data_IF_697500837038
#
_entry.id   IF_697500837038
#
_cell.length_a   1.000
_cell.length_b   1.000
_cell.length_c   1.000
_cell.angle_alpha   90.00
_cell.angle_beta   90.00
_cell.angle_gamma   90.00
#
_symmetry.space_group_name_H-M   'P 1'
#
loop_
_entity.id
_entity.type
_entity.pdbx_description
1 polymer ?
#
# COMPACT_ATOMS: atom_id res chain seq x y z
N UNK A 1 20.14 -4.46 -19.29
CA UNK A 1 18.30 -4.74 -19.29
C UNK A 1 17.98 -3.12 -18.28
N UNK A 2 18.33 -3.16 -17.53
CA UNK A 2 18.44 -1.83 -16.84
C UNK A 2 18.32 -0.25 -17.13
N UNK A 3 19.60 -0.19 -18.49
CA UNK A 3 19.87 1.23 -19.33
C UNK A 3 18.22 1.41 -19.86
N UNK A 4 17.54 0.34 -20.17
CA UNK A 4 16.40 0.82 -21.05
C UNK A 4 15.15 1.24 -20.27
N UNK A 5 14.88 1.29 -18.03
CA UNK A 5 14.36 1.77 -17.82
C UNK A 5 14.06 3.44 -18.21
N UNK A 6 13.28 3.91 -18.37
CA UNK A 6 13.20 5.18 -18.14
C UNK A 6 13.15 5.53 -16.43
N UNK A 7 13.83 7.10 -16.58
CA UNK A 7 13.79 7.68 -15.20
C UNK A 7 12.29 7.86 -13.90
N UNK A 8 11.43 8.30 -14.71
CA UNK A 8 10.24 8.25 -14.44
C UNK A 8 9.61 6.65 -13.47
N UNK A 9 10.15 5.34 -14.22
CA UNK A 9 9.91 4.11 -13.60
C UNK A 9 10.62 3.75 -12.67
N UNK A 10 11.88 4.62 -12.89
CA UNK A 10 12.85 4.10 -11.87
C UNK A 10 12.58 5.15 -10.35
N UNK A 11 12.06 6.24 -10.29
CA UNK A 11 11.45 6.83 -8.87
C UNK A 11 10.33 5.93 -8.47
N UNK A 12 9.23 5.75 -9.32
CA UNK A 12 8.12 4.38 -8.81
C UNK A 12 8.84 3.38 -8.21
N UNK A 13 10.13 2.76 -8.90
CA UNK A 13 10.25 1.60 -8.08
C UNK A 13 11.02 1.86 -6.97
N UNK A 14 11.84 2.83 -6.71
CA UNK A 14 12.56 3.24 -5.52
C UNK A 14 11.71 3.65 -4.53
N UNK A 15 10.28 4.43 -5.05
CA UNK A 15 9.35 4.56 -3.57
C UNK A 15 8.51 3.55 -3.12
N UNK A 16 8.71 2.33 -4.25
CA UNK A 16 7.80 1.01 -4.02
C UNK A 16 8.95 0.16 -2.35
N UNK A 17 10.34 0.47 -3.46
CA UNK A 17 11.40 -0.49 -2.76
C UNK A 17 11.68 0.44 -1.14
N UNK A 18 11.41 1.96 -1.16
CA UNK A 18 11.55 2.45 0.17
C UNK A 18 10.38 2.28 1.18
N UNK A 19 9.06 1.89 0.70
CA UNK A 19 7.88 1.43 1.34
C UNK A 19 8.56 -0.07 1.82
N UNK A 20 8.86 -0.78 1.31
CA UNK A 20 9.32 -2.26 1.34
C UNK A 20 9.85 -2.11 2.65
N UNK A 21 10.99 -1.48 2.21
CA UNK A 21 12.08 -1.61 3.48
C UNK A 21 12.01 -0.46 5.11
N UNK A 22 10.19 0.14 5.29
CA UNK A 22 9.92 0.09 6.40
C UNK A 22 9.50 -1.00 7.08
N UNK A 23 10.14 -2.02 6.62
CA UNK A 23 9.09 -3.33 7.28
C UNK A 23 8.62 -2.89 8.76
N UNK A 24 10.46 -2.72 9.37
CA UNK A 24 9.92 -2.51 11.55
C UNK A 24 8.69 -1.73 11.55
N UNK A 25 8.39 -0.45 10.96
CA UNK A 25 7.45 0.06 11.12
C UNK A 25 5.72 -0.24 11.13
N UNK A 26 6.10 -1.33 9.74
CA UNK A 26 4.55 -2.34 10.03
C UNK A 26 4.45 -3.58 10.81
N UNK A 27 5.40 -4.04 11.07
CA UNK A 27 5.42 -4.96 12.15
C UNK A 27 4.73 -4.73 13.54
N UNK A 28 5.75 -3.61 13.78
CA UNK A 28 5.13 -2.52 14.70
C UNK A 28 3.51 -2.42 15.05
N UNK A 29 2.95 -2.33 13.66
CA UNK A 29 1.75 -1.78 13.59
C UNK A 29 1.00 -2.96 13.97
N UNK A 30 1.51 -4.31 13.39
CA UNK A 30 0.82 -5.44 13.65
C UNK A 30 0.34 -5.46 15.25
N UNK A 31 2.09 -5.37 15.94
CA UNK A 31 2.14 -5.85 16.92
C UNK A 31 1.24 -4.83 18.40
N UNK A 32 1.30 -3.91 17.34
CA UNK A 32 -0.20 -2.61 18.26
C UNK A 32 -1.69 -2.91 18.77
N UNK A 33 -1.99 -3.99 17.86
CA UNK A 33 -3.22 -4.30 18.04
C UNK A 33 -3.80 -4.84 18.61
N UNK A 34 -5.04 -4.82 19.46
CA UNK A 34 -5.31 -6.03 20.58
C UNK A 34 -5.84 -6.95 20.48
N UNK A 35 -5.78 -7.77 21.38
CA UNK A 35 -6.02 -9.18 20.79
C UNK A 35 -5.11 -10.14 20.02
N UNK A 36 -4.01 -9.36 19.25
CA UNK A 36 -3.57 -9.93 18.29
C UNK A 36 -1.80 -10.05 18.00
N UNK A 37 -1.38 -9.25 19.40
CA UNK A 37 -0.12 -8.95 19.37
C UNK A 37 1.08 -10.11 19.77
N UNK A 38 1.96 -9.91 19.48
CA UNK A 38 2.84 -10.83 19.95
C UNK A 38 4.05 -9.80 20.90
N UNK A 39 3.53 -10.57 22.25
CA UNK A 39 4.23 -10.19 23.24
C UNK A 39 5.60 -10.38 23.92
N UNK A 40 5.98 -11.56 23.06
CA UNK A 40 6.76 -12.20 23.56
C UNK A 40 8.19 -12.17 22.70
N UNK A 41 7.81 -11.57 21.53
CA UNK A 41 8.58 -11.79 19.84
C UNK A 41 8.68 -13.17 19.49
N UNK A 42 8.12 -14.08 20.40
CA UNK A 42 8.05 -15.73 20.12
C UNK A 42 6.37 -16.26 20.84
N UNK A 43 5.85 -15.46 21.18
CA UNK A 43 4.25 -15.95 21.61
C UNK A 43 4.05 -17.00 20.18
N UNK A 44 3.54 -17.89 21.29
CA UNK A 44 2.95 -18.92 20.31
C UNK A 44 1.53 -19.30 19.81
N UNK A 45 0.62 -18.02 19.88
CA UNK A 45 -0.49 -17.63 19.07
C UNK A 45 -0.45 -17.95 17.99
N UNK A 46 -1.66 -18.11 17.19
CA UNK A 46 -1.23 -18.15 15.80
C UNK A 46 -1.51 -16.58 14.96
N UNK A 47 -1.84 -15.84 15.39
CA UNK A 47 -1.54 -14.06 15.64
C UNK A 47 -0.31 -13.71 15.52
N UNK A 48 0.24 -14.35 16.36
CA UNK A 48 2.16 -14.08 16.95
C UNK A 48 2.72 -14.66 15.42
N UNK A 49 2.33 -15.90 15.38
CA UNK A 49 2.72 -16.69 14.24
C UNK A 49 2.79 -16.36 12.75
N UNK A 50 1.61 -15.68 12.70
CA UNK A 50 0.96 -15.11 11.28
C UNK A 50 2.00 -13.80 11.36
N UNK A 51 1.60 -12.97 12.30
CA UNK A 51 2.83 -11.43 12.42
C UNK A 51 4.47 -12.02 11.80
N UNK A 52 4.65 -13.13 12.36
CA UNK A 52 6.58 -12.95 12.19
C UNK A 52 6.14 -13.73 11.01
N UNK A 53 5.45 -14.65 10.60
CA UNK A 53 5.54 -15.08 9.50
C UNK A 53 5.42 -14.05 8.12
N UNK A 54 5.06 -13.56 8.09
CA UNK A 54 3.86 -12.39 7.32
C UNK A 54 5.48 -11.59 7.11
N UNK A 55 5.88 -11.00 8.04
CA UNK A 55 6.79 -10.18 8.42
C UNK A 55 8.23 -11.03 7.94
N UNK A 56 8.27 -11.85 7.52
CA UNK A 56 9.48 -12.80 7.22
C UNK A 56 9.78 -12.92 5.73
N UNK A 57 8.43 -13.14 5.60
CA UNK A 57 7.81 -13.03 3.74
C UNK A 57 8.40 -11.44 3.33
N UNK A 58 7.60 -10.71 4.07
CA UNK A 58 8.25 -9.24 3.55
C UNK A 58 9.28 -9.03 3.34
N UNK A 59 10.30 -8.80 4.15
CA UNK A 59 11.65 -8.91 4.62
C UNK A 59 12.05 -9.17 2.57
N UNK A 60 11.61 -10.18 2.52
CA UNK A 60 12.29 -10.72 0.78
C UNK A 60 11.95 -9.09 -0.18
N UNK A 61 11.30 -8.61 0.01
CA UNK A 61 10.76 -7.43 -0.95
C UNK A 61 11.63 -6.43 -1.07
N UNK A 62 11.73 -6.11 -0.08
CA UNK A 62 12.74 -4.52 -0.01
C UNK A 62 13.84 -5.58 0.16
N UNK A 63 14.71 -6.24 0.44
CA UNK A 63 15.63 -6.90 -0.04
C UNK A 63 16.42 -7.56 -1.57
N UNK A 64 15.36 -7.36 -2.15
CA UNK A 64 15.61 -8.01 -3.44
C UNK A 64 15.49 -6.86 -4.61
N UNK A 65 14.58 -6.07 -4.06
CA UNK A 65 14.20 -4.74 -4.80
C UNK A 65 15.60 -3.61 -4.61
N UNK A 66 16.26 -3.80 -3.06
CA UNK A 66 17.55 -2.69 -2.93
C UNK A 66 18.27 -3.41 -3.38
N UNK A 67 18.75 -4.56 -3.86
CA UNK A 67 19.78 -5.87 -4.20
C UNK A 67 20.00 -5.12 -5.69
N UNK A 68 18.77 -5.21 -6.87
CA UNK A 68 18.09 -4.76 -8.09
C UNK A 68 18.83 -3.54 -8.30
N UNK A 69 17.95 -2.56 -7.32
CA UNK A 69 18.44 -0.90 -7.69
C UNK A 69 19.98 -0.73 -7.14
N UNK A 70 20.55 -1.74 -6.77
CA UNK A 70 21.83 -1.18 -5.97
C UNK A 70 22.74 -1.62 -7.46
N UNK A 71 22.65 -3.17 -7.80
CA UNK A 71 23.19 -3.46 -9.61
C UNK A 71 23.21 -2.74 -10.44
N UNK A 72 21.64 -2.37 -10.83
CA UNK A 72 21.00 -1.63 -11.54
C UNK A 72 22.35 0.20 -12.07
N UNK A 73 22.96 0.22 -10.67
CA UNK A 73 23.42 1.74 -10.88
C UNK A 73 23.34 2.49 -11.62
N UNK A 74 22.17 2.63 -11.43
CA UNK A 74 20.74 4.21 -12.65
C UNK A 74 20.07 5.01 -11.34
N UNK A 75 20.23 4.76 -9.77
CA UNK A 75 19.71 5.73 -8.37
C UNK A 75 20.85 6.16 -7.57
N UNK A 76 20.61 6.93 -6.48
CA UNK A 76 21.54 7.38 -5.92
C UNK A 76 21.36 6.74 -4.86
N UNK A 77 22.05 5.75 -4.36
CA UNK A 77 21.44 5.00 -2.82
C UNK A 77 21.75 5.69 -2.02
N UNK A 78 22.75 6.57 -1.96
CA UNK A 78 22.85 7.03 -0.45
C UNK A 78 21.72 8.29 -0.03
N UNK A 79 21.09 8.64 -1.39
CA UNK A 79 20.09 9.27 -1.13
C UNK A 79 18.52 8.18 -0.74
N UNK A 80 18.64 7.58 -1.19
CA UNK A 80 17.11 6.27 -0.98
C UNK A 80 17.60 5.90 0.51
N UNK A 81 18.51 5.32 0.88
CA UNK A 81 18.98 4.97 2.44
C UNK A 81 18.53 6.06 3.03
N UNK A 82 18.77 7.27 3.18
CA UNK A 82 18.51 9.06 4.07
C UNK A 82 17.17 8.69 4.01
N UNK A 83 16.37 8.20 2.62
CA UNK A 83 15.03 8.39 2.59
C UNK A 83 14.56 7.56 3.72
N UNK A 84 15.08 6.29 3.35
CA UNK A 84 14.58 5.07 4.44
C UNK A 84 14.56 4.79 5.78
N UNK A 85 15.60 5.74 6.19
CA UNK A 85 16.04 5.91 7.80
C UNK A 85 15.16 7.21 8.48
N UNK A 86 15.26 7.86 7.09
CA UNK A 86 13.90 9.12 7.71
C UNK A 86 12.31 8.72 8.22
N UNK A 87 11.97 7.77 7.16
CA UNK A 87 10.50 7.27 7.09
C UNK A 87 10.56 6.62 8.71
N UNK A 88 11.68 5.24 9.11
CA UNK A 88 11.73 4.75 9.79
C UNK A 88 11.27 5.46 11.07
N UNK A 89 12.42 6.62 10.96
CA UNK A 89 12.51 7.60 12.26
C UNK A 89 11.21 8.22 12.31
N UNK A 90 10.59 8.52 11.19
CA UNK A 90 9.21 8.88 11.75
C UNK A 90 7.76 8.08 11.74
N UNK A 91 7.82 7.35 11.50
CA UNK A 91 6.89 5.88 11.05
C UNK A 91 5.64 6.64 11.05
N UNK A 92 4.80 5.57 10.93
CA UNK A 92 3.29 5.95 10.20
C UNK A 92 2.61 5.60 10.89
N UNK A 93 1.09 6.76 11.47
CA UNK A 93 -0.36 6.22 11.81
C UNK A 93 -1.26 6.37 10.50
N UNK A 94 -1.94 4.91 11.04
CA UNK A 94 -2.84 4.54 10.14
C UNK A 94 -4.38 4.89 10.55
N UNK A 95 -4.03 5.68 11.71
CA UNK A 95 -5.64 5.99 12.91
C UNK A 95 -6.63 4.38 12.87
N UNK A 96 -5.89 3.71 13.15
CA UNK A 96 -6.43 2.41 13.56
C UNK A 96 -6.89 2.05 15.21
N UNK A 97 -5.67 2.88 15.82
CA UNK A 97 -5.79 3.18 17.32
C UNK A 97 -5.60 2.19 17.89
N UNK A 98 -5.05 0.53 17.62
CA UNK A 98 -4.86 -0.15 18.40
C UNK A 98 -5.63 -1.74 17.83
N UNK A 99 -7.32 -0.72 17.18
CA UNK A 99 -8.43 -1.68 17.01
C UNK A 99 -7.88 -2.43 15.59
N UNK A 100 -8.09 -3.73 16.43
CA UNK A 100 -7.65 -4.96 15.11
C UNK A 100 -8.57 -5.08 14.01
N UNK A 101 -9.91 -4.37 14.05
CA UNK A 101 -11.26 -4.34 13.15
C UNK A 101 -10.65 -3.52 11.96
N UNK A 102 -10.36 -2.52 12.25
CA UNK A 102 -9.85 -0.91 11.60
C UNK A 102 -8.31 -1.45 10.66
N UNK A 103 -7.62 -2.56 11.91
CA UNK A 103 -6.38 -3.20 11.07
C UNK A 103 -6.65 -4.05 9.82
N UNK A 104 -6.94 -5.41 10.28
CA UNK A 104 -7.50 -5.82 9.17
C UNK A 104 -8.25 -5.17 7.79
N UNK A 105 -8.98 -4.36 8.11
CA UNK A 105 -9.78 -3.15 6.75
C UNK A 105 -8.19 -2.69 6.22
N UNK A 106 -7.62 -1.63 6.95
CA UNK A 106 -6.40 -1.13 6.42
C UNK A 106 -5.78 -2.15 5.42
N UNK A 107 -4.79 -3.18 6.06
CA UNK A 107 -4.14 -4.36 5.76
C UNK A 107 -4.37 -5.01 4.26
N UNK A 108 -5.71 -5.49 4.41
CA UNK A 108 -6.48 -5.68 3.08
C UNK A 108 -6.75 -4.64 1.61
N UNK A 109 -6.68 -3.27 2.34
CA UNK A 109 -6.77 -2.70 1.55
C UNK A 109 -5.21 -2.27 1.02
N UNK A 110 -4.03 -1.69 1.93
CA UNK A 110 -2.73 -2.53 1.69
C UNK A 110 -2.31 -3.36 0.69
N UNK A 111 -2.60 -4.12 0.83
CA UNK A 111 -1.87 -5.33 0.68
C UNK A 111 -2.93 -5.43 -1.21
N UNK A 112 -3.96 -5.17 -0.97
CA UNK A 112 -4.34 -5.35 -2.84
C UNK A 112 -3.53 -3.89 -3.40
N UNK A 113 -3.32 -2.88 -2.78
CA UNK A 113 -2.88 -1.28 -3.41
C UNK A 113 -1.39 -2.10 -3.77
N UNK A 114 -0.48 -2.57 -2.77
CA UNK A 114 0.87 -3.25 -3.51
C UNK A 114 0.97 -4.27 -4.16
N UNK A 115 0.14 -4.97 -4.18
CA UNK A 115 -0.28 -5.88 -5.63
C UNK A 115 -0.22 -5.19 -7.04
N UNK A 116 -1.55 -4.38 -6.48
CA UNK A 116 -1.73 -3.79 -8.52
C UNK A 116 -0.51 -2.91 -8.84
N UNK A 117 0.46 -2.45 -7.50
CA UNK A 117 1.44 -1.59 -7.80
C UNK A 117 2.45 -2.10 -8.33
N UNK A 118 2.96 -3.39 -8.12
CA UNK A 118 3.87 -4.43 -8.20
C UNK A 118 3.78 -5.23 -9.87
N UNK A 119 2.35 -5.46 -9.86
CA UNK A 119 2.16 -5.83 -10.87
C UNK A 119 2.27 -4.86 -12.22
N UNK A 120 1.40 -3.71 -12.06
CA UNK A 120 1.67 -2.66 -13.09
C UNK A 120 2.95 -2.37 -13.20
N UNK A 121 4.01 -2.16 -12.52
CA UNK A 121 5.87 -1.92 -12.87
C UNK A 121 5.98 -3.00 -13.67
N UNK A 122 5.69 -4.24 -12.95
CA UNK A 122 5.89 -6.22 -13.96
C UNK A 122 5.85 -5.31 -15.53
N UNK A 123 4.56 -4.84 -15.87
CA UNK A 123 4.13 -4.23 -17.09
C UNK A 123 5.08 -3.68 -18.12
N UNK A 124 4.92 -2.38 -17.09
CA UNK A 124 6.26 -0.83 -17.87
C UNK A 124 7.44 -1.96 -17.82
N UNK A 125 7.84 -2.64 -17.07
CA UNK A 125 9.25 -3.18 -16.96
C UNK A 125 9.41 -4.22 -18.11
N UNK A 126 8.53 -4.88 -18.26
CA UNK A 126 8.61 -5.66 -19.61
C UNK A 126 8.21 -4.90 -20.93
N UNK A 127 7.67 -3.64 -21.14
CA UNK A 127 7.34 -2.95 -22.37
C UNK A 127 8.28 -2.22 -22.39
N UNK A 128 9.65 -2.02 -21.19
CA UNK A 128 11.00 -1.35 -21.34
C UNK A 128 12.03 -2.49 -21.63
N UNK A 129 11.54 -3.41 -21.95
CA UNK A 129 12.49 -4.99 -22.23
C UNK A 129 13.52 -5.22 -21.14
N UNK A 130 13.02 -5.04 -19.81
CA UNK A 130 13.35 -5.70 -18.59
C UNK A 130 12.62 -6.93 -18.21
N UNK A 131 12.79 -7.91 -18.61
CA UNK A 131 12.21 -9.33 -18.35
C UNK A 131 12.97 -9.57 -17.41
N UNK A 132 13.59 -9.07 -16.48
CA UNK A 132 14.43 -9.50 -14.70
C UNK A 132 13.68 -8.63 -13.98
N UNK A 133 13.37 -7.78 -14.04
CA UNK A 133 12.77 -6.85 -13.16
C UNK A 133 11.24 -7.19 -13.52
N UNK A 134 11.09 -7.44 -14.28
CA UNK A 134 9.15 -8.07 -14.26
C UNK A 134 8.94 -9.41 -13.96
N UNK A 135 9.94 -10.33 -13.86
CA UNK A 135 9.68 -11.78 -12.87
C UNK A 135 10.09 -11.24 -11.49
N UNK A 136 10.65 -10.20 -10.98
CA UNK A 136 11.09 -10.01 -9.75
C UNK A 136 9.67 -9.28 -8.62
N UNK A 137 9.03 -8.15 -9.56
CA UNK A 137 8.02 -7.72 -9.44
C UNK A 137 6.38 -8.31 -9.34
N UNK A 138 6.40 -9.44 -10.45
CA UNK A 138 5.84 -10.30 -10.57
C UNK A 138 5.47 -11.54 -9.40
N UNK A 139 6.75 -11.51 -8.36
CA UNK A 139 6.79 -12.10 -7.48
C UNK A 139 6.54 -11.89 -6.45
N UNK A 140 6.68 -10.97 -6.37
CA UNK A 140 6.10 -9.92 -4.89
C UNK A 140 4.62 -10.14 -5.16
N UNK A 141 4.08 -9.42 -6.14
CA UNK A 141 2.76 -9.31 -6.55
C UNK A 141 2.13 -10.30 -6.16
N UNK A 142 2.72 -11.86 -6.29
CA UNK A 142 1.90 -12.80 -5.66
C UNK A 142 2.40 -12.91 -4.56
N UNK A 143 3.38 -12.56 -3.79
CA UNK A 143 3.09 -12.40 -2.02
C UNK A 143 2.24 -11.31 -1.95
N UNK A 144 1.74 -10.70 -2.01
CA UNK A 144 0.33 -9.42 -2.10
C UNK A 144 -0.26 -10.43 -2.10
N UNK A 145 -0.58 -11.08 -3.33
CA UNK A 145 -2.23 -11.50 -3.19
C UNK A 145 -2.42 -12.71 -2.42
N UNK A 146 -1.56 -13.48 -1.80
CA UNK A 146 -1.66 -14.30 -0.64
C UNK A 146 -2.24 -13.59 0.64
N UNK A 147 -1.27 -12.48 0.96
CA UNK A 147 -1.35 -11.75 2.42
C UNK A 147 -2.94 -10.89 1.93
N UNK A 148 -3.00 -10.37 0.79
CA UNK A 148 -4.41 -9.90 0.60
C UNK A 148 -5.48 -10.62 1.04
N UNK A 149 -5.63 -12.59 0.35
CA UNK A 149 -6.42 -12.94 0.85
C UNK A 149 -6.35 -13.69 2.24
N UNK A 150 -5.44 -13.70 2.73
CA UNK A 150 -5.58 -13.50 3.97
C UNK A 150 -6.24 -12.66 5.14
N UNK A 151 -5.95 -11.66 5.04
CA UNK A 151 -6.67 -10.68 5.62
C UNK A 151 -7.97 -10.02 5.38
N UNK A 152 -8.36 -10.48 4.41
CA UNK A 152 -9.64 -10.24 3.79
C UNK A 152 -10.11 -11.54 4.35
N UNK A 153 -9.59 -12.76 4.54
CA UNK A 153 -10.21 -14.03 5.35
C UNK A 153 -10.55 -13.19 6.76
N UNK A 154 -9.48 -12.20 7.65
CA UNK A 154 -9.70 -12.42 8.79
C UNK A 154 -10.84 -11.44 8.93
N UNK A 155 -11.07 -10.47 7.72
CA UNK A 155 -11.92 -9.47 8.37
C UNK A 155 -13.51 -10.35 7.72
N UNK A 156 -13.44 -10.89 6.81
CA UNK A 156 -14.26 -11.91 6.53
C UNK A 156 -15.10 -12.55 7.56
N UNK A 157 -14.48 -13.05 8.39
CA UNK A 157 -14.95 -14.26 9.81
C UNK A 157 -15.53 -13.13 10.20
N UNK A 158 -14.69 -11.80 10.85
CA UNK A 158 -15.44 -11.09 11.52
C UNK A 158 -16.83 -10.10 11.06
N UNK A 159 -17.08 -10.07 9.80
CA UNK A 159 -18.16 -9.75 9.33
C UNK A 159 -19.16 -10.69 9.64
N UNK A 160 -18.98 -12.29 9.59
CA UNK A 160 -19.61 -13.38 9.97
C UNK A 160 -19.90 -13.41 11.67
N UNK A 161 -19.21 -12.87 12.31
CA UNK A 161 -19.40 -12.91 14.21
C UNK A 161 -20.08 -11.21 14.28
N UNK A 162 -19.59 -10.44 14.17
CA UNK A 162 -19.92 -9.12 14.53
C UNK A 162 -20.03 -7.68 13.02
N UNK A 163 -21.64 -8.32 12.19
CA UNK A 163 -21.67 -7.87 11.58
C UNK A 163 -21.32 -6.25 11.71
N UNK A 164 -22.18 -5.33 12.94
CA UNK A 164 -22.01 -4.10 13.10
C UNK A 164 -20.65 -3.54 13.46
N UNK A 165 -19.89 -4.38 14.00
CA UNK A 165 -18.44 -3.32 14.49
C UNK A 165 -17.84 -3.96 13.27
N UNK A 166 -17.73 -4.65 12.18
CA UNK A 166 -17.15 -4.92 11.09
C UNK A 166 -17.80 -4.04 10.47
N UNK A 167 -18.62 -3.39 9.65
CA UNK A 167 -19.39 -2.20 9.03
C UNK A 167 -18.51 -1.05 9.41
N UNK A 168 -18.55 -0.92 11.06
CA UNK A 168 -18.53 0.37 11.45
C UNK A 168 -16.86 0.89 11.04
N UNK A 169 -16.34 -0.07 11.54
CA UNK A 169 -14.70 -0.23 11.46
C UNK A 169 -14.50 -0.11 10.07
N UNK A 170 -15.13 -0.59 8.60
CA UNK A 170 -15.07 -0.20 7.19
C UNK A 170 -14.81 1.42 7.26
N UNK A 171 -15.93 1.56 7.59
CA UNK A 171 -16.63 2.72 7.01
C UNK A 171 -15.60 4.09 8.10
N UNK A 172 -14.91 3.58 9.17
CA UNK A 172 -14.08 4.58 9.58
C UNK A 172 -13.54 4.79 9.26
N UNK A 173 -12.07 3.75 8.50
CA UNK A 173 -11.02 3.47 7.83
C UNK A 173 -11.14 3.92 6.32
N UNK A 174 -12.49 4.03 5.63
CA UNK A 174 -12.67 4.82 4.70
C UNK A 174 -12.86 6.43 4.89
N UNK A 175 -13.85 6.55 5.54
CA UNK A 175 -13.90 8.14 6.12
C UNK A 175 -12.88 9.40 6.13
N UNK A 176 -11.44 8.49 6.73
CA UNK A 176 -10.48 9.38 7.21
C UNK A 176 -9.65 9.37 5.72
N UNK A 177 -9.57 8.63 4.68
CA UNK A 177 -9.50 7.85 3.69
C UNK A 177 -8.14 6.50 4.06
N UNK A 178 -7.64 6.25 3.37
CA UNK A 178 -6.45 4.71 3.60
C UNK A 178 -5.50 6.19 3.31
N UNK A 179 -4.80 6.20 4.41
CA UNK A 179 -3.18 6.94 4.52
C UNK A 179 -2.01 5.82 3.91
N UNK A 180 -1.19 6.41 3.25
CA UNK A 180 -0.22 5.72 2.60
C UNK A 180 1.28 5.37 3.61
N UNK A 181 1.68 4.08 3.52
CA UNK A 181 2.55 3.52 4.77
C UNK A 181 3.85 4.75 4.44
N UNK A 182 4.41 5.25 2.98
CA UNK A 182 5.03 6.13 2.89
C UNK A 182 5.23 7.30 3.01
N UNK A 183 3.92 8.04 3.11
CA UNK A 183 3.25 9.19 3.39
C UNK A 183 4.69 9.86 3.80
N UNK A 184 5.26 9.98 4.47
CA UNK A 184 6.08 10.71 5.90
C UNK A 184 7.77 10.86 5.41
N UNK A 185 8.34 9.97 3.98
CA UNK A 185 9.47 9.92 3.47
C UNK A 185 9.85 11.15 3.06
N UNK A 186 9.58 12.05 2.56
CA UNK A 186 10.20 13.26 2.77
C UNK A 186 11.34 14.08 3.55
N UNK A 187 12.15 14.15 3.18
CA UNK A 187 13.50 14.94 4.69
C UNK A 187 13.35 16.41 4.41
N UNK A 188 14.13 17.09 5.24
CA UNK A 188 14.51 18.21 5.42
C UNK A 188 14.64 18.93 4.27
N UNK A 189 15.48 18.70 3.52
CA UNK A 189 15.79 18.74 2.03
C UNK A 189 14.57 18.31 0.62
N UNK A 190 13.84 18.09 0.69
CA UNK A 190 12.51 17.37 0.01
C UNK A 190 11.27 17.17 1.01
N UNK A 191 10.47 18.05 1.28
CA UNK A 191 9.55 17.39 2.49
C UNK A 191 8.21 17.20 1.65
N UNK A 192 8.04 17.54 0.24
CA UNK A 192 7.03 17.10 -0.85
C UNK A 192 7.19 15.76 -1.47
N UNK A 193 8.80 14.82 -1.36
CA UNK A 193 8.99 13.84 -1.61
C UNK A 193 8.07 13.08 -2.14
N UNK A 194 6.61 12.45 -1.40
CA UNK A 194 5.35 11.65 -1.15
C UNK A 194 4.78 12.26 -2.54
N UNK A 195 4.41 13.44 -2.83
CA UNK A 195 3.24 14.00 -3.64
C UNK A 195 3.71 14.14 -4.64
N UNK A 196 5.59 14.46 -4.85
CA UNK A 196 5.79 14.23 -6.12
C UNK A 196 6.17 13.00 -7.03
N UNK A 197 7.00 12.35 -5.75
CA UNK A 197 6.42 10.56 -5.94
C UNK A 197 4.96 9.82 -7.00
N UNK A 198 3.89 10.36 -5.87
CA UNK A 198 2.82 9.81 -6.06
C UNK A 198 2.07 10.18 -7.43
N UNK A 199 2.71 11.47 -8.14
CA UNK A 199 2.35 12.17 -9.13
C UNK A 199 2.81 11.20 -10.29
N UNK A 200 4.29 10.48 -10.06
CA UNK A 200 4.61 9.80 -11.34
C UNK A 200 4.08 9.02 -11.17
N UNK A 201 3.75 7.99 -9.95
CA UNK A 201 3.37 6.84 -10.07
C UNK A 201 1.79 7.25 -10.34
N UNK A 202 1.05 7.57 -10.86
CA UNK A 202 -0.20 8.40 -11.00
C UNK A 202 -0.19 8.45 -12.65
N UNK A 203 0.96 9.16 -12.80
CA UNK A 203 0.94 9.34 -14.16
C UNK A 203 0.95 8.32 -15.24
N UNK A 204 1.96 7.08 -14.67
CA UNK A 204 2.33 5.73 -15.22
C UNK A 204 1.39 5.33 -15.07
N UNK A 205 0.52 5.45 -14.67
CA UNK A 205 -0.86 4.52 -14.59
C UNK A 205 -0.30 3.40 -13.17
N UNK A 206 0.58 3.12 -12.70
CA UNK A 206 1.05 2.32 -11.87
C UNK A 206 -0.33 2.20 -10.28
N UNK A 207 -0.12 3.19 -9.88
CA UNK A 207 -1.27 3.21 -8.75
C UNK A 207 -1.90 4.65 -9.30
N UNK A 208 -2.92 4.69 -9.07
CA UNK A 208 -4.04 5.85 -9.45
C UNK A 208 -5.48 6.30 -8.34
N UNK A 209 -6.00 7.29 -8.32
CA UNK A 209 -7.26 7.48 -7.51
C UNK A 209 -8.22 6.27 -8.38
N UNK A 210 -8.54 5.84 -9.41
CA UNK A 210 -9.45 5.16 -9.92
C UNK A 210 -8.96 3.62 -9.80
N UNK A 211 -7.31 3.20 -9.46
CA UNK A 211 -7.42 2.28 -8.71
C UNK A 211 -7.78 1.70 -7.25
N UNK A 212 -7.66 2.68 -6.34
CA UNK A 212 -8.14 3.27 -5.26
C UNK A 212 -9.27 2.85 -5.11
N UNK A 213 -10.55 3.59 -6.01
CA UNK A 213 -11.81 3.36 -5.97
C UNK A 213 -12.48 1.38 -6.16
N UNK A 214 -11.64 1.10 -7.32
CA UNK A 214 -11.56 -0.53 -7.28
C UNK A 214 -11.40 -1.39 -6.58
N UNK A 215 -10.35 -0.72 -5.68
CA UNK A 215 -10.05 -1.75 -4.38
C UNK A 215 -11.58 -1.41 -3.35
N UNK A 216 -11.82 -0.06 -3.20
CA UNK A 216 -12.89 -0.12 -2.01
C UNK A 216 -14.39 -1.18 -2.35
N UNK A 217 -14.62 -0.76 -4.07
CA UNK A 217 -15.85 -1.59 -4.62
C UNK A 217 -15.14 -3.11 -4.46
N UNK A 218 -14.19 -3.46 -4.63
CA UNK A 218 -13.67 -4.98 -4.29
C UNK A 218 -13.60 -5.33 -2.80
N UNK A 219 -13.01 -4.23 -2.44
CA UNK A 219 -13.83 -4.64 -0.64
C UNK A 219 -15.11 -5.02 -0.56
N UNK A 220 -16.05 -4.42 -0.76
CA UNK A 220 -17.06 -4.11 -0.39
C UNK A 220 -17.77 -5.25 -1.57
N UNK A 221 -17.86 -5.73 -2.41
CA UNK A 221 -18.06 -7.13 -3.08
C UNK A 221 -17.53 -8.22 -1.57
N UNK A 222 -16.15 -8.52 -1.37
CA UNK A 222 -16.15 -9.18 -1.22
C UNK A 222 -16.27 -9.86 0.24
N UNK A 223 -16.46 -8.73 0.65
CA UNK A 223 -17.40 -9.16 2.07
C UNK A 223 -18.79 -9.22 2.33
N UNK A 224 -19.36 -8.61 0.62
CA UNK A 224 -20.70 -8.98 0.62
C UNK A 224 -22.11 -7.94 1.42
N UNK A 225 -21.43 -6.49 1.43
CA UNK A 225 -21.41 -5.49 2.58
C UNK A 225 -22.89 -5.22 2.65
N UNK A 226 -22.98 -5.14 0.84
CA UNK A 226 -24.30 -4.60 0.33
C UNK A 226 -25.74 -5.90 1.06
N UNK A 227 -24.81 -7.03 0.98
CA UNK A 227 -26.46 -7.89 1.09
C UNK A 227 -25.93 -8.12 2.87
N UNK A 228 -25.60 -7.69 3.78
CA UNK A 228 -25.50 -7.58 5.09
C UNK A 228 -27.37 -7.35 6.07
N UNK A 229 -27.86 -8.01 6.51
CA UNK A 229 -28.96 -8.30 6.77
C UNK A 229 -28.27 -7.79 8.46
N UNK A 230 -30.13 -7.57 9.04
CA UNK A 230 -30.05 -7.42 10.66
C UNK A 230 -29.61 -6.08 11.08
N UNK A 231 -28.80 -4.71 9.91
CA UNK A 231 -27.92 -4.04 10.90
C UNK A 231 -29.12 -2.80 10.98
N UNK A 232 -29.21 -2.05 11.99
CA UNK A 232 -29.72 -1.09 12.76
C UNK A 232 -28.84 0.34 12.98
N UNK A 233 -29.67 1.37 12.79
CA UNK A 233 -29.03 2.92 13.62
C UNK A 233 -27.71 2.98 12.55
N UNK A 234 -26.86 3.30 13.70
CA UNK A 234 -25.53 3.51 12.94
C UNK A 234 -24.88 2.61 11.82
N UNK A 235 -24.81 1.10 11.93
CA UNK A 235 -24.29 0.47 11.53
C UNK A 235 -25.01 0.73 10.38
N UNK A 236 -26.41 0.52 9.91
CA UNK A 236 -26.92 0.93 8.52
C UNK A 236 -26.95 1.76 8.16
N UNK A 237 -26.62 3.04 8.22
CA UNK A 237 -26.02 4.09 7.77
C UNK A 237 -24.69 3.85 7.36
N UNK A 238 -23.95 3.16 8.13
CA UNK A 238 -22.57 2.66 7.91
C UNK A 238 -22.51 2.23 6.48
N UNK A 239 -23.13 1.06 6.66
CA UNK A 239 -23.62 0.11 5.57
C UNK A 239 -23.63 1.00 3.80
N UNK A 240 -24.87 1.83 4.04
CA UNK A 240 -25.47 2.45 2.91
C UNK A 240 -23.87 3.38 2.76
N UNK A 241 -23.50 4.36 3.69
CA UNK A 241 -22.31 5.01 3.17
C UNK A 241 -20.97 4.54 2.45
N UNK A 242 -20.75 3.28 2.82
CA UNK A 242 -19.34 2.43 2.54
C UNK A 242 -19.37 2.24 1.06
N UNK A 243 -20.95 1.57 0.91
CA UNK A 243 -21.48 1.15 -0.43
C UNK A 243 -21.72 1.80 -1.56
N UNK A 244 -21.45 3.44 -0.93
CA UNK A 244 -21.57 4.07 -1.74
C UNK A 244 -20.33 4.88 -2.48
N UNK A 245 -19.21 4.81 -1.68
CA UNK A 245 -17.88 4.95 -1.68
C UNK A 245 -17.01 5.09 -2.93
N UNK A 246 -17.36 3.41 -3.28
CA UNK A 246 -16.41 3.36 -4.19
C UNK A 246 -17.06 3.78 -5.78
N UNK A 247 -17.84 4.05 -5.93
CA UNK A 247 -18.65 4.76 -7.51
C UNK A 247 -18.51 5.81 -7.36
N UNK A 248 -18.05 7.12 -6.08
CA UNK A 248 -18.32 8.26 -5.62
C UNK A 248 -16.69 8.20 -5.79
N UNK A 249 -15.78 8.11 -5.43
CA UNK A 249 -14.51 7.87 -5.65
C UNK A 249 -13.91 7.89 -7.32
N UNK A 250 -14.70 6.58 -7.91
CA UNK A 250 -14.76 6.23 -9.15
C UNK A 250 -14.60 7.64 -10.30
N UNK A 251 -15.99 8.05 -9.86
CA UNK A 251 -16.65 9.74 -10.48
C UNK A 251 -15.54 10.90 -9.98
N UNK A 252 -14.94 10.79 -9.34
CA UNK A 252 -13.61 11.81 -8.82
C UNK A 252 -12.54 11.82 -9.38
N UNK A 253 -12.78 10.15 -9.49
CA UNK A 253 -11.24 10.34 -10.17
C UNK A 253 -10.96 10.45 -11.48
N UNK A 254 -12.18 10.27 -12.00
CA UNK A 254 -12.46 10.43 -13.63
C UNK A 254 -12.59 11.66 -13.61
N UNK A 255 -12.91 12.90 -13.17
CA UNK A 255 -13.30 14.29 -13.06
C UNK A 255 -11.64 14.89 -12.92
N UNK A 256 -11.23 14.44 -12.04
CA UNK A 256 -9.60 14.88 -12.06
C UNK A 256 -8.64 14.65 -12.78
N UNK A 257 -8.83 12.93 -13.53
CA UNK A 257 -8.00 13.00 -14.84
C UNK A 257 -8.78 13.94 -15.89
N UNK A 258 -9.95 14.20 -16.15
CA UNK A 258 -10.20 14.83 -17.29
C UNK A 258 -9.27 16.57 -17.24
N UNK A 259 -9.52 17.13 -16.02
CA UNK A 259 -8.97 18.61 -15.41
C UNK A 259 -7.35 18.43 -15.56
N UNK A 260 -6.45 17.65 -15.04
CA UNK A 260 -4.89 17.37 -14.66
C UNK A 260 -4.52 17.64 -16.15
N UNK A 261 -4.05 19.27 -15.86
CA UNK A 261 -2.70 19.22 -16.90
C UNK A 261 -1.45 18.48 -16.43
N UNK A 262 -0.18 17.90 -17.43
CA UNK A 262 0.54 17.40 -17.26
C UNK A 262 1.53 18.75 -16.72
N UNK A 263 1.83 17.68 -14.87
CA UNK A 263 3.14 18.73 -14.30
C UNK A 263 4.33 18.21 -14.94
N UNK A 264 5.02 19.27 -14.94
CA UNK A 264 6.56 19.23 -15.69
C UNK A 264 7.32 18.19 -14.74
N UNK A 265 8.16 18.15 -15.47
CA UNK A 265 9.26 17.12 -14.91
C UNK A 265 10.18 17.82 -13.68
N UNK A 266 10.21 16.79 -12.61
CA UNK A 266 10.77 17.60 -11.25
C UNK A 266 11.60 16.46 -11.21
N UNK A 267 13.19 17.11 -10.36
CA UNK A 267 14.36 16.82 -9.92
C UNK A 267 13.73 15.84 -8.61
N UNK A 268 14.58 14.59 -8.73
CA UNK A 268 14.40 13.43 -7.45
C UNK A 268 15.89 13.06 -7.24
N UNK A 269 16.61 13.14 -6.11
CA UNK A 269 17.38 13.07 -5.20
C UNK A 269 17.95 11.10 -5.64
N UNK A 270 16.78 11.00 -5.68
CA UNK A 270 16.87 8.98 -5.70
C UNK A 270 17.82 9.19 -7.16
N UNK A 271 17.36 9.55 -8.46
CA UNK A 271 18.11 9.52 -9.38
C UNK A 271 19.31 10.24 -9.80
N UNK A 272 20.39 11.03 -8.81
CA UNK A 272 20.68 11.90 -9.25
C UNK A 272 20.69 13.25 -9.74
N UNK A 273 19.27 13.48 -9.18
CA UNK A 273 18.76 15.00 -9.43
C UNK A 273 18.18 15.36 -10.97
N UNK A 274 18.26 13.96 -11.29
CA UNK A 274 17.71 14.08 -13.05
C UNK A 274 15.78 14.13 -12.82
N UNK A 275 15.77 14.98 -13.73
CA UNK A 275 13.95 15.34 -13.80
C UNK A 275 13.46 14.16 -14.62
N UNK A 276 12.25 13.76 -13.47
CA UNK A 276 11.12 12.48 -14.13
C UNK A 276 9.53 13.41 -13.73
#
# INVERSE_FOLDING_TARGET
>A
QAKAIPDELLVVLVGDMVTEEALPTYQSLLNGFEGVSDRSGSDASAWARWTRGWTAEENRHGDLLNRYLYLSGRVDLRAVEVTIQNLIIKGFDPGTANNPYRGFVYTSFQERATKVSHHNVAKLARAAGDETLQVICNTIASDEARHERAYTNFMGYLFEQDPAGAVLAFRDVLQNQIVMPAQNMGGAGEPDLFERFSAVAQRLGVYTAEHYAQIVMHLVERWRVESLAGLTGEAAAAQEYVCTLGPRYRRLAERASRRATPAPPQAFSWIFDRAA
#
